data_IF_521594827163
#
_entry.id   IF_521594827163
#
_cell.length_a   1.000
_cell.length_b   1.000
_cell.length_c   1.000
_cell.angle_alpha   90.00
_cell.angle_beta   90.00
_cell.angle_gamma   90.00
#
_symmetry.space_group_name_H-M   'P 1'
#
loop_
_entity.id
_entity.type
_entity.pdbx_description
1 polymer ?
#
# COMPACT_ATOMS: atom_id res chain seq x y z
N UNK A 1 0.52 13.29 15.15
CA UNK A 1 -0.29 12.53 14.13
C UNK A 1 0.29 11.76 13.49
N UNK A 2 -0.48 10.28 13.38
CA UNK A 2 0.35 9.66 12.29
C UNK A 2 -1.33 8.49 11.52
N UNK A 3 -0.91 8.45 10.39
CA UNK A 3 -2.21 7.88 10.04
C UNK A 3 -1.76 5.98 9.34
N UNK A 4 -2.50 5.47 9.43
CA UNK A 4 -2.62 3.96 8.87
C UNK A 4 -3.85 3.86 8.10
N UNK A 5 -3.15 3.63 6.81
CA UNK A 5 -4.31 3.21 5.63
C UNK A 5 -4.30 1.70 5.62
N UNK A 6 -5.74 0.38 5.56
CA UNK A 6 -6.00 -0.01 6.36
C UNK A 6 -7.39 -0.42 4.98
N UNK A 7 -7.65 -1.79 4.74
CA UNK A 7 -8.79 -2.05 3.95
C UNK A 7 -9.50 -2.88 5.30
N UNK A 8 -10.79 -3.44 4.43
CA UNK A 8 -11.54 -3.65 5.56
C UNK A 8 -11.32 -4.97 5.89
N UNK A 9 -10.97 -5.86 5.31
CA UNK A 9 -10.35 -7.18 5.35
C UNK A 9 -9.59 -7.56 6.16
N UNK A 10 -10.04 -8.25 7.25
CA UNK A 10 -8.96 -9.27 7.83
C UNK A 10 -7.49 -9.87 7.75
N UNK A 11 -6.54 -9.63 7.58
CA UNK A 11 -5.19 -10.50 7.69
C UNK A 11 -5.42 -11.72 8.57
N UNK A 12 -5.01 -12.53 8.23
CA UNK A 12 -5.32 -14.12 8.74
C UNK A 12 -4.01 -14.15 10.02
N UNK A 13 -3.12 -13.64 9.37
CA UNK A 13 -1.73 -13.98 10.18
C UNK A 13 -1.67 -12.80 11.23
N UNK A 14 -1.91 -11.93 11.64
CA UNK A 14 -2.10 -10.61 12.11
C UNK A 14 -3.33 -10.38 12.89
N UNK A 15 -4.72 -10.99 12.76
CA UNK A 15 -5.60 -10.58 13.52
C UNK A 15 -6.18 -9.53 13.10
N UNK A 16 -5.31 -8.09 12.31
CA UNK A 16 -5.31 -6.88 12.07
C UNK A 16 -6.13 -6.42 10.88
N UNK A 17 -6.71 -5.48 10.78
CA UNK A 17 -6.88 -4.64 9.07
C UNK A 17 -6.10 -4.81 8.07
N UNK A 18 -5.84 -5.61 7.10
CA UNK A 18 -4.83 -5.26 6.17
C UNK A 18 -4.23 -4.26 5.69
N UNK A 19 -2.70 -3.90 5.61
CA UNK A 19 -2.15 -2.81 4.67
C UNK A 19 -2.63 -2.27 3.13
N UNK A 20 -3.19 -1.72 2.58
CA UNK A 20 -3.45 -1.29 1.84
C UNK A 20 -2.30 -1.33 0.46
N UNK A 21 -1.31 -1.41 0.61
CA UNK A 21 -0.32 -2.31 -0.14
C UNK A 21 -0.53 -3.73 -0.52
N UNK A 22 -0.62 -4.19 0.90
CA UNK A 22 -0.31 -5.56 0.49
C UNK A 22 -1.44 -6.16 -0.18
N UNK A 23 -2.92 -5.34 0.16
CA UNK A 23 -4.13 -5.54 -0.75
C UNK A 23 -3.42 -5.00 -2.65
N UNK A 24 -3.65 -4.00 -2.61
CA UNK A 24 -2.77 -3.71 -3.98
C UNK A 24 -2.10 -4.61 -4.63
N UNK A 25 -1.26 -5.10 -4.06
CA UNK A 25 -0.27 -5.80 -4.35
C UNK A 25 -1.15 -7.45 -4.90
N UNK A 26 -1.88 -7.50 -4.10
CA UNK A 26 -2.86 -9.00 -4.69
C UNK A 26 -4.00 -8.39 -5.45
N UNK A 27 -4.44 -7.68 -5.43
CA UNK A 27 -5.26 -7.58 -6.39
C UNK A 27 -4.21 -7.41 -7.73
N UNK A 28 -2.69 -6.89 -7.92
CA UNK A 28 -2.10 -6.52 -9.27
C UNK A 28 -1.92 -7.94 -9.59
N UNK A 29 -1.42 -9.23 -8.36
CA UNK A 29 -1.05 -10.99 -8.52
C UNK A 29 -2.68 -11.29 -9.15
N UNK A 30 -3.51 -10.88 -8.77
CA UNK A 30 -5.19 -11.93 -9.14
C UNK A 30 -5.46 -12.10 -10.37
N UNK A 31 -4.74 -10.69 -11.05
CA UNK A 31 -4.81 -10.14 -13.22
C UNK A 31 -6.93 -10.00 -13.13
N UNK A 32 -7.46 -10.09 -12.38
CA UNK A 32 -9.12 -9.66 -12.56
C UNK A 32 -9.18 -8.17 -12.75
N UNK A 33 -8.47 -7.65 -13.39
CA UNK A 33 -8.17 -6.01 -13.64
C UNK A 33 -8.09 -5.72 -15.28
N UNK A 34 -9.05 -4.66 -15.55
CA UNK A 34 -8.68 -4.62 -16.91
C UNK A 34 -7.21 -3.94 -17.42
N UNK A 35 -6.90 -4.21 -18.41
CA UNK A 35 -5.27 -3.35 -18.79
C UNK A 35 -5.20 -1.73 -18.42
N UNK A 36 -6.26 -0.87 -18.62
CA UNK A 36 -6.13 0.21 -18.13
C UNK A 36 -5.88 0.40 -16.08
N UNK A 37 -6.78 -0.54 -16.06
CA UNK A 37 -6.69 -0.36 -14.08
C UNK A 37 -5.40 -0.91 -13.70
N UNK A 38 -4.88 -2.39 -14.77
CA UNK A 38 -3.50 -2.73 -14.21
C UNK A 38 -2.45 -1.86 -14.32
N UNK A 39 -2.55 -1.04 -15.55
CA UNK A 39 -1.54 -0.06 -16.03
C UNK A 39 -1.66 1.01 -14.73
N UNK A 40 -2.50 1.55 -14.32
CA UNK A 40 -2.51 2.67 -13.31
C UNK A 40 -2.39 2.03 -12.35
N UNK A 41 -2.58 0.95 -11.43
CA UNK A 41 -2.38 0.68 -10.50
C UNK A 41 -0.69 0.39 -10.41
N UNK A 42 -0.32 -0.49 -11.17
CA UNK A 42 0.99 -0.66 -11.66
C UNK A 42 1.73 1.30 -11.39
N UNK A 43 2.15 2.14 -12.06
CA UNK A 43 2.45 3.02 -12.37
C UNK A 43 2.21 3.77 -10.83
N UNK A 44 1.33 3.41 -10.13
CA UNK A 44 1.12 4.14 -8.81
C UNK A 44 1.91 3.11 -7.67
N UNK A 45 2.07 2.24 -7.73
CA UNK A 45 2.66 1.13 -6.72
C UNK A 45 4.50 1.65 -7.08
N UNK A 46 4.55 1.54 -8.81
CA UNK A 46 6.20 2.12 -9.06
C UNK A 46 6.30 3.50 -8.49
N UNK A 47 5.40 4.29 -8.37
CA UNK A 47 6.15 5.92 -7.86
C UNK A 47 6.15 5.80 -6.35
N UNK A 48 5.51 4.78 -5.38
CA UNK A 48 5.73 4.46 -4.10
C UNK A 48 7.11 3.90 -3.75
N UNK A 49 7.30 2.91 -4.79
CA UNK A 49 8.77 2.43 -4.95
C UNK A 49 9.97 3.06 -4.58
N UNK A 50 9.77 4.47 -6.07
CA UNK A 50 10.58 5.45 -6.34
C UNK A 50 10.87 6.29 -5.17
N UNK A 51 9.58 6.75 -4.51
CA UNK A 51 9.35 7.75 -3.32
C UNK A 51 10.01 7.85 -2.05
N UNK A 52 9.46 6.43 -1.40
CA UNK A 52 9.19 6.00 -0.48
C UNK A 52 10.89 5.06 -0.15
N UNK A 53 11.90 5.81 0.95
CA UNK A 53 12.86 5.33 1.53
C UNK A 53 12.42 3.79 2.32
N UNK A 54 12.54 2.85 1.78
CA UNK A 54 12.61 1.41 2.31
C UNK A 54 13.26 1.26 2.72
N UNK A 55 13.25 0.69 4.43
CA UNK A 55 14.47 0.49 4.77
C UNK A 55 15.08 -0.75 4.65
N UNK A 56 16.63 -0.87 4.25
CA UNK A 56 17.16 -2.48 4.56
C UNK A 56 16.08 -3.89 4.64
N UNK A 57 15.98 -4.45 3.40
CA UNK A 57 14.97 -5.44 3.61
C UNK A 57 15.16 -6.49 4.75
N UNK A 58 16.37 -7.18 5.15
CA UNK A 58 17.14 -7.50 6.00
C UNK A 58 16.60 -7.37 7.23
N UNK A 59 16.06 -5.77 7.66
CA UNK A 59 15.62 -5.53 8.65
C UNK A 59 14.22 -5.25 9.11
N UNK A 60 13.33 -5.78 8.10
CA UNK A 60 11.65 -5.67 8.09
C UNK A 60 11.41 -7.17 8.32
N UNK A 61 10.96 -7.16 9.44
CA UNK A 61 10.07 -8.47 9.97
C UNK A 61 8.72 -8.18 8.85
N UNK A 62 8.03 -9.76 9.02
CA UNK A 62 7.13 -9.91 8.07
C UNK A 62 5.62 -9.41 8.35
N UNK A 63 5.96 -8.72 9.46
CA UNK A 63 4.28 -8.00 9.94
C UNK A 63 4.69 -6.34 10.34
N UNK A 64 5.46 -5.69 9.35
CA UNK A 64 5.70 -4.58 9.39
C UNK A 64 4.65 -3.29 9.16
N UNK A 65 4.05 -2.45 9.81
CA UNK A 65 3.09 -1.27 9.61
C UNK A 65 3.46 -0.28 9.18
N UNK A 66 3.30 0.16 8.21
CA UNK A 66 2.93 1.41 7.30
C UNK A 66 2.16 2.76 8.21
N UNK A 67 2.80 3.50 8.79
CA UNK A 67 2.04 4.66 9.53
C UNK A 67 2.91 6.13 8.60
N UNK A 68 1.90 6.75 8.55
CA UNK A 68 2.29 8.42 7.85
C UNK A 68 2.06 9.36 8.89
N UNK A 69 3.03 10.20 9.01
CA UNK A 69 3.10 11.39 9.56
C UNK A 69 2.08 12.25 9.04
N UNK A 70 0.93 12.41 9.65
CA UNK A 70 -0.24 13.60 8.96
C UNK A 70 0.23 14.60 7.87
N UNK A 71 1.79 14.99 8.09
CA UNK A 71 2.31 16.36 7.76
C UNK A 71 2.68 15.59 6.65
N UNK A 72 2.88 14.14 5.96
CA UNK A 72 3.52 13.54 4.69
C UNK A 72 2.05 13.93 3.78
N UNK A 73 1.72 15.14 3.73
CA UNK A 73 0.90 15.34 1.98
C UNK A 73 0.59 14.75 1.26
N UNK A 74 2.00 14.80 0.22
CA UNK A 74 2.22 14.05 -0.90
C UNK A 74 1.64 12.73 -1.03
N UNK A 75 2.31 11.97 0.06
CA UNK A 75 2.63 10.69 0.14
C UNK A 75 0.49 10.05 0.66
N UNK A 76 0.18 10.83 1.23
CA UNK A 76 -1.09 10.36 2.13
C UNK A 76 -1.94 10.48 0.78
N UNK A 77 -2.01 11.76 0.08
CA UNK A 77 -3.04 12.18 -1.18
C UNK A 77 -2.84 10.70 -2.31
N UNK A 78 -1.59 10.32 -2.62
CA UNK A 78 -1.32 9.37 -3.07
C UNK A 78 -1.60 7.87 -2.48
N UNK A 79 -1.78 7.97 -1.31
CA UNK A 79 -2.28 6.73 -0.60
C UNK A 79 -3.73 6.61 -0.94
N UNK A 80 -4.66 7.74 -1.21
CA UNK A 80 -5.79 8.16 -0.99
C UNK A 80 -6.32 7.69 -2.52
N UNK A 81 -5.71 8.13 -3.11
CA UNK A 81 -5.50 7.66 -5.05
C UNK A 81 -5.43 5.85 -4.73
N UNK A 82 -5.12 5.50 -4.18
CA UNK A 82 -4.44 3.94 -4.15
C UNK A 82 -5.45 3.38 -4.00
N UNK A 83 -6.11 3.82 -2.48
CA UNK A 83 -7.52 3.31 -1.96
C UNK A 83 -9.13 3.33 -2.80
N UNK A 84 -8.54 4.53 -3.74
CA UNK A 84 -9.90 3.91 -4.72
C UNK A 84 -9.75 3.99 -6.07
N UNK A 85 -8.32 2.99 -5.98
CA UNK A 85 -7.92 1.70 -7.37
C UNK A 85 -9.22 0.89 -7.13
#
# INVERSE_FOLDING_TARGET
MYIRFVVNRIDSSSHQPQGVFTAAYQLLRSGDMSPGEYTHLSELLAWFADNLRTPDQSNIMDRATLWFRASARLFIGRMWELSNC
#
